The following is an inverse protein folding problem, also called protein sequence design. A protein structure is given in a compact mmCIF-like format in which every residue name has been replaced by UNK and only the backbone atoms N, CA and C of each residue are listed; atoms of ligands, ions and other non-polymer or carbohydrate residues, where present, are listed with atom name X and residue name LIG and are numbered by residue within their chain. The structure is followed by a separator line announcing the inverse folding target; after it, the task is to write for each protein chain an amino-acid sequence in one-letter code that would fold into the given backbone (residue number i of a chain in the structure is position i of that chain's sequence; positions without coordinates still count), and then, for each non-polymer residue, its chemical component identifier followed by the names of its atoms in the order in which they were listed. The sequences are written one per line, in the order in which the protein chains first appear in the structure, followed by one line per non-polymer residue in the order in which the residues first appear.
data_IF_646765751492
#
_entry.id   IF_646765751492
#
_cell.length_a   1.000
_cell.length_b   1.000
_cell.length_c   1.000
_cell.angle_alpha   90.00
_cell.angle_beta   90.00
_cell.angle_gamma   90.00
#
_symmetry.space_group_name_H-M   'P 1'
#
loop_
_entity.id
_entity.type
_entity.pdbx_description
1 polymer ?
#
# COMPACT_ATOMS: atom_id res chain seq x y z
N UNK A 1 -10.39 -3.88 -24.72
CA UNK A 1 -10.10 -3.19 -23.57
C UNK A 1 -9.45 -3.83 -22.83
N UNK A 2 -8.06 -2.53 -22.16
CA UNK A 2 -6.97 -3.40 -22.23
C UNK A 2 -6.98 -2.88 -20.36
N UNK A 3 -7.79 -3.78 -19.76
CA UNK A 3 -7.58 -3.70 -18.24
C UNK A 3 -6.16 -3.14 -17.88
N UNK A 4 -6.05 -1.48 -17.42
CA UNK A 4 -5.14 -1.29 -16.98
C UNK A 4 -5.81 -1.47 -15.22
N UNK A 5 -5.25 -2.64 -15.17
CA UNK A 5 -5.21 -2.70 -13.74
C UNK A 5 -4.41 -1.51 -12.95
N UNK A 6 -5.66 -0.33 -12.41
CA UNK A 6 -5.57 0.42 -11.95
C UNK A 6 -4.68 -0.02 -10.65
N UNK A 7 -3.32 0.26 -11.13
CA UNK A 7 -1.54 -0.15 -9.92
C UNK A 7 -2.10 0.27 -8.44
N UNK A 8 -2.54 -1.11 -7.64
CA UNK A 8 -3.17 -0.78 -6.52
C UNK A 8 -2.28 0.32 -5.31
N UNK A 9 -2.85 1.60 -5.56
CA UNK A 9 -1.76 2.64 -5.17
C UNK A 9 -1.87 2.74 -3.86
N UNK A 10 -1.97 2.21 -2.30
CA UNK A 10 -1.63 2.33 -1.10
C UNK A 10 -2.31 0.81 -0.91
N UNK A 11 -1.30 0.55 -0.11
CA UNK A 11 -1.16 -0.64 0.44
C UNK A 11 -0.88 -0.78 2.15
N UNK A 12 -1.85 -0.73 3.77
CA UNK A 12 -1.87 -0.80 4.84
C UNK A 12 -1.58 -2.35 5.50
N UNK A 13 -0.52 -2.67 6.16
CA UNK A 13 -0.02 -3.69 6.87
C UNK A 13 0.31 -3.45 8.06
N UNK A 14 -0.32 -4.52 9.10
CA UNK A 14 -0.55 -4.29 10.65
C UNK A 14 -0.86 -5.95 11.31
N UNK A 15 -0.19 -6.30 12.33
CA UNK A 15 -0.16 -7.32 12.76
C UNK A 15 -1.55 -7.82 13.16
N UNK A 16 -2.51 -7.06 12.80
CA UNK A 16 -3.91 -7.46 13.03
C UNK A 16 -4.65 -6.59 11.86
N UNK A 17 -5.94 -7.28 11.29
CA UNK A 17 -6.87 -6.43 10.57
C UNK A 17 -7.67 -5.24 11.02
N UNK A 18 -7.91 -4.90 12.53
CA UNK A 18 -8.98 -4.01 13.02
C UNK A 18 -7.55 -2.28 12.69
N UNK A 19 -6.53 -2.51 13.78
CA UNK A 19 -5.66 -1.88 12.62
C UNK A 19 -5.85 -1.38 12.15
N UNK A 20 -5.08 -2.05 10.95
CA UNK A 20 -5.36 -2.08 9.43
C UNK A 20 -6.32 -1.08 8.99
N UNK A 21 -7.32 -1.30 9.29
CA UNK A 21 -8.66 -0.98 8.87
C UNK A 21 -9.34 0.92 10.12
N UNK A 22 -8.81 0.40 10.91
CA UNK A 22 -8.63 1.32 11.55
C UNK A 22 -7.83 2.97 10.60
N UNK A 23 -6.56 2.74 10.20
CA UNK A 23 -5.65 3.18 9.79
C UNK A 23 -6.41 3.56 8.16
N UNK A 24 -6.91 2.84 7.26
CA UNK A 24 -7.61 3.30 6.09
C UNK A 24 -9.00 4.18 6.91
N UNK A 25 -9.55 3.57 7.71
CA UNK A 25 -10.95 5.32 8.11
C UNK A 25 -9.86 6.58 8.42
N UNK A 26 -9.17 6.29 9.05
CA UNK A 26 -7.90 7.52 9.20
C UNK A 26 -7.68 8.36 7.91
N UNK A 27 -7.13 7.38 6.91
CA UNK A 27 -6.70 8.17 5.85
C UNK A 27 -7.94 8.76 5.19
N UNK A 28 -9.18 8.01 5.17
CA UNK A 28 -10.59 8.35 4.42
C UNK A 28 -11.07 9.69 4.91
N UNK A 29 -10.99 9.57 6.47
CA UNK A 29 -11.55 10.77 7.17
C UNK A 29 -10.80 12.60 6.14
N UNK A 30 -9.74 11.98 5.85
CA UNK A 30 -8.49 13.10 4.92
C UNK A 30 -8.50 13.22 3.75
N UNK A 31 -9.67 12.20 2.97
CA UNK A 31 -9.40 12.39 1.21
C UNK A 31 -10.38 13.48 1.12
N UNK A 32 -9.88 14.14 -0.18
CA UNK A 32 -10.70 15.10 -0.65
C UNK A 32 -11.18 14.60 -1.95
N UNK A 33 -11.78 13.36 -2.08
CA UNK A 33 -12.32 12.47 -3.15
C UNK A 33 -13.75 11.72 -2.92
N UNK A 34 -14.13 12.07 -4.00
CA UNK A 34 -15.45 11.16 -4.48
C UNK A 34 -15.30 9.12 -3.63
N UNK A 35 -15.97 8.85 -2.89
CA UNK A 35 -15.60 7.80 -2.81
C UNK A 35 -16.63 6.69 -3.97
N UNK A 36 -15.99 5.86 -4.85
CA UNK A 36 -16.50 4.97 -5.48
C UNK A 36 -16.87 3.58 -5.05
N UNK A 37 -15.78 3.31 -4.49
CA UNK A 37 -16.39 1.80 -3.85
C UNK A 37 -15.70 1.93 -2.10
N UNK A 38 -16.62 1.50 -1.11
CA UNK A 38 -16.34 1.36 0.00
C UNK A 38 -16.65 0.24 0.55
N UNK A 39 -15.62 -1.26 0.98
CA UNK A 39 -15.62 -2.19 1.75
C UNK A 39 -14.87 -2.38 2.75
N UNK A 40 -15.54 -2.88 3.19
CA UNK A 40 -14.43 -3.53 4.65
C UNK A 40 -12.85 -3.63 4.38
N UNK A 41 -11.78 -2.32 4.75
CA UNK A 41 -10.81 -2.85 4.45
C UNK A 41 -10.07 -2.61 2.87
N UNK A 42 -11.21 -2.41 2.12
CA UNK A 42 -10.94 -1.56 0.63
C UNK A 42 -11.50 -0.38 0.23
N UNK A 43 -11.06 0.68 -0.06
CA UNK A 43 -11.39 2.17 -1.25
C UNK A 43 -11.19 2.25 -2.50
N UNK A 44 -12.08 2.41 -3.43
CA UNK A 44 -11.66 3.12 -4.46
C UNK A 44 -12.39 4.17 -4.44
N UNK A 45 -11.39 5.03 -4.93
CA UNK A 45 -11.51 6.64 -5.45
C UNK A 45 -11.31 6.39 -7.19
N UNK A 46 -11.87 7.56 -7.77
CA UNK A 46 -11.32 7.68 -9.24
C UNK A 46 -10.04 7.47 -9.19
N UNK A 47 -9.27 8.09 -8.37
CA UNK A 47 -7.62 8.19 -8.71
C UNK A 47 -6.70 6.81 -7.88
N UNK A 48 -7.66 6.51 -6.86
CA UNK A 48 -6.42 5.84 -5.93
C UNK A 48 -7.47 4.49 -5.44
N UNK A 49 -6.69 3.22 -5.25
CA UNK A 49 -6.91 2.32 -4.64
C UNK A 49 -6.37 2.23 -3.03
N UNK A 50 -7.33 2.07 -1.95
CA UNK A 50 -6.41 2.26 -0.54
C UNK A 50 -6.62 0.59 -0.06
N UNK A 51 -5.99 -0.26 0.00
CA UNK A 51 -6.39 -1.89 0.68
C UNK A 51 -5.58 -1.78 2.21
N UNK A 52 -6.60 -2.43 2.86
CA UNK A 52 -5.69 -2.65 4.62
C UNK A 52 -5.67 -4.13 4.74
N UNK A 53 -5.11 -4.79 5.13
CA UNK A 53 -4.93 -6.06 5.24
C UNK A 53 -3.93 -5.97 7.01
N UNK A 54 -4.53 -7.08 7.82
CA UNK A 54 -3.30 -8.41 8.78
C UNK A 54 -2.24 -8.94 7.51
N UNK A 55 -0.97 -8.32 7.99
CA UNK A 55 0.11 -8.91 7.52
C UNK A 55 0.11 -10.24 7.42
N UNK A 56 0.69 -11.37 6.77
CA UNK A 56 1.14 -12.72 6.22
C UNK A 56 1.75 -13.04 5.55
N UNK A 57 2.34 -14.52 5.47
CA UNK A 57 3.50 -14.69 4.30
C UNK A 57 2.39 -14.80 3.39
N UNK A 58 1.33 -15.06 3.48
CA UNK A 58 -0.11 -15.55 1.77
C UNK A 58 -0.49 -13.93 1.94
N UNK A 59 -0.14 -12.63 1.73
CA UNK A 59 -0.52 -11.64 1.47
C UNK A 59 0.22 -11.20 0.06
N UNK A 60 -0.60 -12.04 -0.77
CA UNK A 60 -0.55 -11.54 -2.56
C UNK A 60 -1.10 -10.01 -2.50
N UNK A 61 -0.01 -9.70 -3.51
CA UNK A 61 -0.40 -8.27 -3.86
C UNK A 61 0.87 -8.15 -5.12
N UNK A 62 0.50 -6.96 -5.60
CA UNK A 62 1.79 -6.85 -6.68
C UNK A 62 1.80 -4.98 -7.00
N UNK A 63 3.16 -4.49 -6.24
CA UNK A 63 3.79 -3.08 -6.51
C UNK A 63 2.74 -2.07 -5.94
N UNK A 64 2.73 -1.84 -5.06
CA UNK A 64 1.87 -0.42 -4.77
C UNK A 64 3.16 0.44 -4.34
N UNK A 65 2.42 1.67 -4.78
CA UNK A 65 3.25 3.36 -4.59
C UNK A 65 3.13 3.57 -3.81
N UNK A 66 2.51 3.72 -2.57
CA UNK A 66 2.77 3.81 -0.46
C UNK A 66 2.30 2.49 0.12
N UNK A 67 3.31 2.37 1.02
CA UNK A 67 2.87 1.30 1.52
C UNK A 67 2.77 1.74 3.27
N UNK A 68 1.85 1.41 3.67
CA UNK A 68 1.75 2.18 5.46
C UNK A 68 2.15 0.75 6.15
N UNK A 69 2.79 1.00 7.14
CA UNK A 69 3.34 -0.27 8.32
C UNK A 69 3.44 0.44 9.45
N UNK A 70 2.27 -0.78 10.58
CA UNK A 70 2.26 -0.82 12.15
C UNK A 70 3.55 -0.86 12.15
N UNK A 71 4.20 -0.25 13.35
CA UNK A 71 5.33 -0.72 14.31
C UNK A 71 5.74 -1.95 14.49
N UNK A 72 4.15 -2.25 15.04
CA UNK A 72 4.51 -4.13 15.32
C UNK A 72 5.42 -4.70 14.27
N UNK A 73 5.34 -4.65 13.22
CA UNK A 73 5.44 -5.66 12.01
C UNK A 73 7.11 -4.75 12.06
N UNK A 74 7.90 -3.76 12.63
CA UNK A 74 9.15 -3.58 12.27
C UNK A 74 10.23 -4.57 12.78
N UNK A 75 10.09 -4.86 13.66
CA UNK A 75 10.72 -5.98 14.80
C UNK A 75 10.96 -7.16 13.86
N UNK A 76 10.38 -7.55 12.92
CA UNK A 76 11.18 -8.67 11.92
C UNK A 76 11.43 -7.93 10.25
N UNK A 77 13.02 -8.43 10.51
CA UNK A 77 13.65 -7.85 9.14
C UNK A 77 12.72 -8.92 8.03
N UNK A 78 12.67 -9.82 8.01
CA UNK A 78 11.98 -10.72 6.98
C UNK A 78 10.38 -10.54 6.81
N UNK A 79 9.59 -9.98 7.80
CA UNK A 79 8.57 -9.46 7.35
C UNK A 79 8.85 -8.00 6.72
N UNK A 80 9.78 -6.94 6.78
CA UNK A 80 9.70 -5.75 6.22
C UNK A 80 10.13 -5.99 4.60
N UNK A 81 11.24 -7.08 4.74
CA UNK A 81 12.00 -7.31 3.65
C UNK A 81 10.63 -7.92 2.32
N UNK A 82 9.79 -8.64 3.20
CA UNK A 82 8.51 -8.85 2.08
C UNK A 82 7.60 -8.29 2.19
N UNK A 83 7.28 -7.05 2.85
CA UNK A 83 6.66 -5.59 2.53
C UNK A 83 7.23 -5.05 1.84
N UNK A 84 8.26 -4.61 1.30
CA UNK A 84 9.13 -3.76 0.81
C UNK A 84 9.20 -4.54 -0.68
N UNK A 85 8.77 -5.67 -1.27
CA UNK A 85 8.90 -6.16 -2.08
C UNK A 85 7.66 -6.07 -2.74
N UNK A 86 6.96 -5.63 -2.37
CA UNK A 86 5.80 -4.92 -2.59
C UNK A 86 5.55 -3.96 -3.27
N UNK A 87 6.56 -2.95 -3.07
CA UNK A 87 6.85 -1.67 -3.47
C UNK A 87 6.63 -1.62 -5.14
N UNK A 88 6.27 -0.50 -5.86
CA UNK A 88 6.79 -0.51 -6.88
C UNK A 88 8.15 -0.78 -7.39
N UNK A 89 8.65 -0.91 -8.07
CA UNK A 89 10.79 -0.80 -7.86
C UNK A 89 10.98 0.39 -9.50
N UNK A 90 11.89 0.86 -8.75
CA UNK A 90 12.01 1.52 -9.44
C UNK A 90 12.69 1.78 -10.98
N UNK A 91 12.26 0.97 -11.94
CA UNK A 91 12.14 0.62 -13.24
C UNK A 91 10.97 0.60 -13.85
N UNK A 92 10.31 0.85 -12.73
CA UNK A 92 8.76 0.49 -13.24
C UNK A 92 7.92 1.53 -14.00
N UNK A 93 8.36 2.59 -13.90
CA UNK A 93 7.19 4.12 -14.57
C UNK A 93 8.96 3.98 -16.13
N UNK A 94 7.57 4.73 -17.27
CA UNK A 94 7.77 5.39 -18.58
C UNK A 94 9.57 4.70 -19.04
N UNK A 95 9.07 3.60 -20.33
CA UNK A 95 10.52 3.09 -20.89
C UNK A 95 11.32 1.93 -20.15
N UNK A 96 11.27 1.65 -19.02
CA UNK A 96 12.18 0.84 -18.40
C UNK A 96 13.50 1.12 -18.04
N UNK A 97 13.84 2.42 -18.25
CA UNK A 97 14.83 3.19 -17.60
C UNK A 97 14.48 3.07 -16.09
N UNK A 98 16.03 2.77 -15.33
CA UNK A 98 15.99 2.42 -14.52
C UNK A 98 15.90 4.24 -13.60
N UNK A 99 15.13 4.60 -12.00
CA UNK A 99 14.94 5.93 -11.62
C UNK A 99 16.27 5.85 -10.71
N UNK A 100 16.81 6.82 -10.88
CA UNK A 100 18.28 7.12 -10.36
C UNK A 100 17.89 7.70 -8.96
N UNK A 101 16.85 8.24 -8.58
CA UNK A 101 16.48 9.15 -7.86
C UNK A 101 15.06 8.50 -6.86
N UNK A 102 15.07 6.89 -7.38
CA UNK A 102 14.20 6.53 -6.11
C UNK A 102 14.72 6.07 -5.11
N UNK A 103 13.89 6.44 -4.03
CA UNK A 103 13.92 6.21 -3.08
C UNK A 103 13.19 5.48 -2.55
N UNK A 104 13.09 4.23 -1.78
CA UNK A 104 12.08 3.32 -1.34
C UNK A 104 11.43 3.66 0.00
N UNK A 105 12.15 4.60 1.05
CA UNK A 105 12.13 5.29 2.06
C UNK A 105 10.53 6.05 1.85
N UNK A 106 10.36 6.90 1.13
CA UNK A 106 9.71 7.77 0.54
C UNK A 106 7.85 6.88 0.40
N UNK A 107 8.22 5.97 0.17
CA UNK A 107 7.06 5.22 0.05
C UNK A 107 6.72 4.26 0.93
N UNK A 108 7.37 4.56 1.87
CA UNK A 108 6.98 3.70 3.22
C UNK A 108 6.29 4.76 4.58
N UNK A 109 5.16 4.49 5.01
CA UNK A 109 5.19 5.41 6.18
C UNK A 109 4.61 4.42 7.31
N UNK A 110 5.23 4.69 8.36
CA UNK A 110 4.81 3.79 9.74
C UNK A 110 3.60 4.64 10.37
N UNK A 111 3.23 3.45 10.94
CA UNK A 111 2.04 3.90 12.28
C UNK A 111 2.01 3.32 13.29
N UNK A 112 1.11 3.73 14.09
CA UNK A 112 0.49 3.23 15.45
C UNK A 112 -0.50 2.92 15.56
#
# INVERSE_FOLDING_TARGET
MSLNAMHRNIMIYSDTKEKAVNKLQSIVSELNEEILINRSGFIQTPTKAIEARKFSDYCRGYRYTRVYVDISLTNDPETMGWILMKLVPPFYYKDGQYDDDYNWEDHVIYFK
#
